data_IF_359239864179
#
_entry.id   IF_359239864179
#
_cell.length_a   1.000
_cell.length_b   1.000
_cell.length_c   1.000
_cell.angle_alpha   90.00
_cell.angle_beta   90.00
_cell.angle_gamma   90.00
#
_symmetry.space_group_name_H-M   'P 1'
#
loop_
_entity.id
_entity.type
_entity.pdbx_description
1 polymer ?
#
# COMPACT_ATOMS: atom_id res chain seq x y z
N UNK A 1 -2.43 21.96 -12.40
CA UNK A 1 -1.76 21.28 -13.08
C UNK A 1 -2.60 19.79 -12.53
N UNK A 2 -1.99 19.01 -12.59
CA UNK A 2 -2.40 17.63 -12.97
C UNK A 2 -2.16 17.30 -11.42
N UNK A 3 -2.20 18.19 -10.60
CA UNK A 3 -2.32 17.89 -9.07
C UNK A 3 -3.25 17.93 -9.02
N UNK A 4 -4.01 19.17 -9.82
CA UNK A 4 -4.94 18.82 -9.05
C UNK A 4 -6.05 17.03 -9.56
N UNK A 5 -5.65 17.11 -10.69
CA UNK A 5 -6.38 15.82 -11.19
C UNK A 5 -6.17 14.83 -9.91
N UNK A 6 -5.18 14.77 -8.51
CA UNK A 6 -5.11 13.79 -8.06
C UNK A 6 -5.98 13.73 -7.07
N UNK A 7 -6.63 12.07 -7.18
CA UNK A 7 -7.69 11.88 -6.73
C UNK A 7 -7.20 11.88 -4.74
N UNK A 8 -7.98 12.42 -3.88
CA UNK A 8 -7.67 12.12 -2.78
C UNK A 8 -7.38 10.72 -2.26
N UNK A 9 -6.51 10.16 -1.27
CA UNK A 9 -6.44 8.97 -1.05
C UNK A 9 -7.68 8.46 -0.36
N UNK A 10 -8.07 7.38 -0.46
CA UNK A 10 -9.31 6.53 -0.01
C UNK A 10 -9.67 6.03 1.42
N UNK A 11 -8.26 6.29 2.04
CA UNK A 11 -8.03 5.89 3.52
C UNK A 11 -6.61 5.81 3.64
N UNK A 12 -6.79 6.02 4.82
CA UNK A 12 -4.93 6.14 5.73
C UNK A 12 -4.71 5.56 6.78
N UNK A 13 -4.06 4.60 7.09
CA UNK A 13 -4.16 4.26 8.21
C UNK A 13 -2.79 4.64 9.06
N UNK A 14 -2.26 4.80 10.46
CA UNK A 14 -1.55 5.14 11.45
C UNK A 14 -1.24 4.40 12.23
N UNK A 15 -0.26 4.29 12.52
CA UNK A 15 0.66 3.60 13.48
C UNK A 15 1.69 3.81 13.85
N UNK A 16 1.77 5.09 14.78
CA UNK A 16 3.41 5.70 15.62
C UNK A 16 3.38 6.53 14.76
N UNK A 17 4.62 6.58 13.83
CA UNK A 17 5.05 7.87 13.21
C UNK A 17 4.88 7.06 11.92
N UNK A 18 4.27 5.88 11.16
CA UNK A 18 4.69 5.36 10.33
C UNK A 18 2.57 5.45 9.69
N UNK A 19 2.38 5.41 8.49
CA UNK A 19 1.17 5.63 7.98
C UNK A 19 1.38 5.48 6.53
N UNK A 20 0.27 4.42 6.39
CA UNK A 20 -0.22 3.51 5.14
C UNK A 20 -1.22 4.52 4.01
N UNK A 21 -0.88 4.91 3.00
CA UNK A 21 -1.75 5.64 2.68
C UNK A 21 -2.69 4.63 1.22
N UNK A 22 -3.57 4.43 1.60
CA UNK A 22 -4.28 3.89 0.67
C UNK A 22 -4.89 4.84 -0.84
N UNK A 23 -4.30 4.33 -2.35
CA UNK A 23 -5.00 5.07 -3.05
C UNK A 23 -6.01 4.13 -4.14
N UNK A 24 -7.20 4.97 -5.01
CA UNK A 24 -7.63 3.83 -5.75
C UNK A 24 -7.06 4.80 -7.40
N UNK A 25 -6.93 4.20 -8.41
CA UNK A 25 -6.38 4.41 -9.43
C UNK A 25 -7.11 3.73 -10.57
N UNK A 26 -6.91 4.61 -11.93
CA UNK A 26 -7.98 4.04 -12.58
C UNK A 26 -7.54 4.03 -13.98
N UNK A 27 -7.43 2.67 -14.21
CA UNK A 27 -6.84 2.71 -16.03
C UNK A 27 -7.76 2.12 -16.75
N UNK A 28 -8.33 3.04 -17.86
CA UNK A 28 -9.15 2.31 -18.79
C UNK A 28 -10.03 1.58 -17.97
N UNK A 29 -11.22 0.77 -18.17
CA UNK A 29 -11.94 0.31 -17.51
C UNK A 29 -11.63 0.10 -16.03
N UNK A 30 -10.49 -0.23 -15.79
CA UNK A 30 -10.35 -1.06 -14.61
C UNK A 30 -9.80 -0.06 -12.88
N UNK A 31 -10.33 -0.05 -12.02
CA UNK A 31 -9.76 0.45 -10.73
C UNK A 31 -8.92 -0.49 -10.17
N UNK A 32 -7.67 -0.18 -9.77
CA UNK A 32 -6.49 -1.13 -8.60
C UNK A 32 -6.41 0.17 -7.65
N UNK A 33 -5.52 -0.63 -6.30
CA UNK A 33 -5.15 0.24 -5.60
C UNK A 33 -3.72 0.35 -5.28
N UNK A 34 -3.14 1.34 -4.75
CA UNK A 34 -1.97 1.31 -4.28
C UNK A 34 -1.75 1.82 -2.37
N UNK A 35 -1.02 1.24 -1.93
CA UNK A 35 -0.04 1.58 -0.68
C UNK A 35 1.13 2.35 -0.58
N UNK A 36 1.10 3.35 -0.11
CA UNK A 36 2.72 4.49 0.38
C UNK A 36 2.38 4.34 1.39
N UNK A 37 3.98 3.67 1.92
CA UNK A 37 4.21 3.95 3.50
C UNK A 37 5.34 4.84 3.87
N UNK A 38 4.90 5.81 4.95
CA UNK A 38 5.77 6.87 4.87
C UNK A 38 5.80 6.99 6.80
N UNK A 39 7.01 7.52 6.84
CA UNK A 39 7.44 7.68 8.36
C UNK A 39 7.22 9.16 8.72
N UNK A 40 6.33 10.00 9.21
CA UNK A 40 6.38 11.05 9.72
C UNK A 40 7.61 11.48 10.76
N UNK A 41 8.33 12.90 10.64
CA UNK A 41 9.57 13.04 11.32
C UNK A 41 9.19 14.55 11.41
N UNK A 42 9.96 15.06 12.96
CA UNK A 42 10.29 16.43 13.03
C UNK A 42 11.55 16.75 12.60
N UNK A 43 11.97 17.99 11.44
CA UNK A 43 13.15 18.24 11.26
C UNK A 43 13.83 19.53 12.14
N UNK A 44 14.96 19.62 11.67
CA UNK A 44 15.48 20.61 12.54
C UNK A 44 15.13 21.85 12.95
N UNK A 45 13.79 22.34 12.20
CA UNK A 45 13.37 23.73 12.10
C UNK A 45 12.09 23.01 13.18
N UNK A 46 11.58 22.18 13.47
CA UNK A 46 10.30 21.89 14.36
C UNK A 46 9.29 21.40 13.26
N UNK A 47 9.76 21.09 11.78
CA UNK A 47 8.42 21.29 11.13
C UNK A 47 8.49 19.45 10.48
N UNK A 48 7.44 19.14 10.39
CA UNK A 48 7.02 18.05 9.90
C UNK A 48 7.00 17.38 8.38
N UNK A 49 7.97 16.29 8.22
CA UNK A 49 8.21 15.92 7.45
C UNK A 49 7.88 14.55 6.87
N UNK A 50 7.68 13.84 5.77
CA UNK A 50 7.49 12.69 5.31
C UNK A 50 8.41 12.09 4.52
N UNK A 51 9.03 10.89 5.25
CA UNK A 51 10.04 10.18 4.03
C UNK A 51 9.57 8.64 4.26
N UNK A 52 10.29 8.14 3.23
CA UNK A 52 9.90 6.73 2.92
C UNK A 52 11.28 5.81 3.48
N UNK A 53 12.14 6.25 4.21
CA UNK A 53 13.23 5.89 5.00
C UNK A 53 12.87 5.36 6.29
N UNK A 54 13.24 3.80 6.42
CA UNK A 54 12.22 3.62 7.76
C UNK A 54 13.05 2.97 8.33
N UNK A 55 13.07 3.19 9.63
CA UNK A 55 14.27 2.56 10.71
C UNK A 55 13.82 1.13 10.96
N UNK A 56 14.80 0.09 11.35
CA UNK A 56 14.21 -1.54 11.74
C UNK A 56 13.02 -1.23 12.73
N UNK A 57 13.23 -1.25 13.50
CA UNK A 57 12.19 -0.98 14.85
C UNK A 57 10.68 -0.40 14.04
N UNK A 58 10.66 0.43 12.88
CA UNK A 58 9.48 0.70 12.32
C UNK A 58 8.91 -0.73 11.55
N UNK A 59 9.55 -1.85 10.93
CA UNK A 59 9.43 -2.68 10.52
C UNK A 59 7.86 -3.53 11.30
N UNK A 60 7.63 -3.83 12.55
CA UNK A 60 6.43 -4.01 12.87
C UNK A 60 5.33 -3.58 12.24
N UNK A 61 5.65 -2.18 12.53
CA UNK A 61 4.54 -1.57 12.42
C UNK A 61 3.70 -1.37 11.04
N UNK A 62 5.15 -1.50 10.40
CA UNK A 62 4.74 -1.40 8.94
C UNK A 62 3.92 -2.93 8.15
N UNK A 63 4.29 -4.03 9.31
CA UNK A 63 3.72 -5.00 8.60
C UNK A 63 2.32 -5.09 9.01
N UNK A 64 1.66 -4.79 10.14
CA UNK A 64 0.76 -4.75 10.44
C UNK A 64 -0.59 -3.63 10.04
N UNK A 65 0.17 -2.42 9.64
CA UNK A 65 -0.35 -1.16 8.33
C UNK A 65 -0.63 -2.08 7.14
N UNK A 66 0.22 -2.85 6.78
CA UNK A 66 -0.27 -3.68 5.15
C UNK A 66 -1.17 -4.55 5.37
N UNK A 67 -0.98 -4.96 6.49
CA UNK A 67 -2.25 -6.02 6.94
C UNK A 67 -3.50 -5.42 6.86
N UNK A 68 -3.46 -4.51 7.66
CA UNK A 68 -4.87 -3.46 7.44
C UNK A 68 -5.46 -3.11 6.43
N UNK A 69 -4.29 -2.53 5.36
CA UNK A 69 -4.73 -1.78 4.30
C UNK A 69 -4.77 -2.85 3.17
N UNK A 70 -4.20 -3.80 3.57
CA UNK A 70 -4.66 -5.27 2.58
C UNK A 70 -6.12 -5.95 2.94
N UNK A 71 -6.41 -5.85 3.96
CA UNK A 71 -7.56 -6.44 4.49
C UNK A 71 -9.03 -5.10 4.06
N UNK A 72 -8.77 -3.83 4.27
CA UNK A 72 -9.61 -2.90 3.59
C UNK A 72 -9.17 -2.98 1.61
N UNK A 73 -8.45 -3.08 1.28
CA UNK A 73 -8.55 -3.48 0.00
C UNK A 73 -9.24 -4.44 -0.94
N UNK A 74 -9.20 -5.43 -0.42
CA UNK A 74 -9.55 -6.79 -0.13
C UNK A 74 -11.02 -6.66 -0.25
N UNK A 75 -11.69 -6.06 1.12
CA UNK A 75 -13.11 -6.15 0.90
C UNK A 75 -13.97 -5.08 -0.12
N UNK A 76 -12.69 -4.06 -0.51
CA UNK A 76 -13.08 -3.23 -1.55
C UNK A 76 -13.64 -4.21 -2.87
N UNK A 77 -12.23 -4.67 -3.34
CA UNK A 77 -12.79 -5.44 -4.44
C UNK A 77 -13.87 -6.67 -4.37
N UNK A 78 -14.04 -7.26 -3.19
CA UNK A 78 -14.92 -8.03 -3.01
C UNK A 78 -16.34 -7.39 -3.04
N UNK A 79 -16.59 -6.02 -2.89
CA UNK A 79 -17.92 -5.17 -3.20
C UNK A 79 -18.00 -5.33 -4.22
N UNK A 80 -16.74 -4.53 -4.98
CA UNK A 80 -16.99 -4.13 -6.25
C UNK A 80 -17.50 -5.03 -7.48
N UNK A 81 -17.42 -6.55 -6.73
CA UNK A 81 -17.97 -7.78 -7.91
C UNK A 81 -16.86 -7.71 -8.77
N UNK A 82 -15.97 -7.17 -9.15
CA UNK A 82 -14.78 -7.54 -9.81
C UNK A 82 -13.47 -8.01 -9.75
N UNK A 83 -13.62 -7.71 -8.40
CA UNK A 83 -12.33 -7.47 -7.41
C UNK A 83 -11.21 -8.66 -7.67
N UNK A 84 -12.15 -9.94 -7.92
CA UNK A 84 -11.25 -11.36 -8.16
C UNK A 84 -10.87 -11.21 -9.39
N UNK A 85 -11.07 -10.38 -9.97
CA UNK A 85 -10.60 -10.42 -11.63
C UNK A 85 -9.65 -9.40 -11.58
N UNK A 86 -9.24 -8.37 -11.03
CA UNK A 86 -7.81 -7.42 -10.79
C UNK A 86 -6.71 -8.20 -11.29
N UNK A 87 -6.30 -7.48 -12.11
CA UNK A 87 -4.96 -8.26 -12.59
C UNK A 87 -3.83 -6.75 -12.65
N UNK A 88 -2.76 -7.04 -12.00
CA UNK A 88 -2.09 -5.62 -12.07
C UNK A 88 -1.21 -5.63 -13.33
N UNK A 89 -1.12 -4.57 -13.89
CA UNK A 89 -0.94 -4.34 -15.23
C UNK A 89 1.08 -4.63 -14.94
N UNK A 90 1.15 -3.82 -13.77
CA UNK A 90 2.46 -4.46 -13.84
C UNK A 90 2.64 -5.75 -13.65
N UNK A 91 2.15 -6.52 -13.16
CA UNK A 91 2.88 -7.83 -12.81
C UNK A 91 2.74 -8.80 -14.20
N UNK A 92 2.26 -8.14 -15.02
CA UNK A 92 2.15 -8.75 -16.56
C UNK A 92 1.78 -10.45 -16.58
N UNK A 93 0.86 -10.73 -16.14
CA UNK A 93 1.27 -12.44 -15.52
C UNK A 93 1.59 -12.91 -15.14
N UNK A 94 1.91 -11.90 -14.07
CA UNK A 94 2.21 -13.14 -13.24
C UNK A 94 1.76 -14.27 -12.49
N UNK A 95 2.80 -14.69 -11.89
CA UNK A 95 2.15 -15.56 -11.32
C UNK A 95 2.01 -15.51 -10.67
N UNK A 96 1.36 -16.51 -9.74
CA UNK A 96 1.14 -16.35 -8.91
C UNK A 96 1.21 -16.29 -8.10
N UNK A 97 1.57 -16.38 -7.21
CA UNK A 97 1.34 -16.81 -6.54
C UNK A 97 1.79 -17.57 -5.81
N UNK A 98 2.62 -18.02 -6.72
CA UNK A 98 3.19 -19.39 -6.55
C UNK A 98 4.06 -18.47 -5.57
N UNK A 99 4.36 -17.14 -5.96
CA UNK A 99 5.46 -16.81 -5.55
C UNK A 99 5.73 -16.81 -4.41
N UNK A 100 4.81 -16.70 -3.65
CA UNK A 100 5.08 -16.48 -2.40
C UNK A 100 4.85 -17.19 -2.00
N UNK A 101 4.92 -18.59 -2.67
CA UNK A 101 5.49 -19.93 -1.76
C UNK A 101 6.58 -19.66 -1.67
N UNK A 102 7.09 -19.59 -2.56
CA UNK A 102 8.80 -19.29 -2.46
C UNK A 102 9.27 -18.43 -1.79
N UNK A 103 8.37 -16.75 -1.53
CA UNK A 103 8.46 -16.15 -0.70
C UNK A 103 8.47 -16.97 0.71
N UNK A 104 8.20 -17.13 0.75
CA UNK A 104 7.51 -17.74 2.66
C UNK A 104 8.57 -18.39 2.52
N UNK A 105 9.42 -19.55 1.38
CA UNK A 105 10.01 -20.35 1.55
C UNK A 105 11.28 -19.37 1.98
N UNK A 106 11.57 -18.13 1.32
CA UNK A 106 12.64 -17.44 1.56
C UNK A 106 12.94 -17.07 3.03
N UNK A 107 11.21 -16.74 3.65
CA UNK A 107 11.53 -16.15 4.53
C UNK A 107 12.40 -17.38 5.51
N UNK A 108 11.83 -18.50 5.26
CA UNK A 108 12.47 -19.78 6.48
C UNK A 108 13.42 -19.66 6.32
N UNK A 109 14.55 -19.42 6.15
CA UNK A 109 15.70 -18.76 5.56
C UNK A 109 16.21 -18.20 7.10
#
# INVERSE_FOLDING_TARGET
>A
MEKEKRRPPIETFRLGQIKATVWANRNQNRTYYSVNITRSYTDQNGQWQDTGSLMAHHIPLVQKLLEHAYAYIYELQRQGGNGDEYVDPAAGGAVPFDGADDASAAYAQ
#
